data_IF_016197746454
#
_entry.id   IF_016197746454
#
_cell.length_a   1.000
_cell.length_b   1.000
_cell.length_c   1.000
_cell.angle_alpha   90.00
_cell.angle_beta   90.00
_cell.angle_gamma   90.00
#
_symmetry.space_group_name_H-M   'P 1'
#
loop_
_entity.id
_entity.type
_entity.pdbx_description
1 polymer ?
#
# COMPACT_ATOMS: atom_id res chain seq x y z
N UNK A 1 7.67 13.52 24.07
CA UNK A 1 5.65 13.53 23.58
C UNK A 1 4.96 11.98 22.59
N UNK A 2 5.22 12.03 21.78
CA UNK A 2 4.88 10.53 21.27
C UNK A 2 4.70 9.51 21.67
N UNK A 3 6.36 9.64 22.63
CA UNK A 3 5.88 7.66 23.35
C UNK A 3 5.37 7.92 24.71
N UNK A 4 5.00 8.68 24.85
CA UNK A 4 4.13 9.24 26.07
C UNK A 4 2.61 8.62 26.18
N UNK A 5 2.02 9.85 24.74
CA UNK A 5 0.89 9.23 24.09
C UNK A 5 0.33 7.86 24.07
N UNK A 6 1.13 7.27 23.50
CA UNK A 6 1.30 5.57 22.97
C UNK A 6 1.25 5.08 23.96
N UNK A 7 2.05 5.35 24.52
CA UNK A 7 1.77 4.40 26.18
C UNK A 7 1.19 4.99 26.97
N UNK A 8 -0.03 5.78 27.05
CA UNK A 8 -1.08 6.00 27.65
C UNK A 8 -2.12 5.79 27.46
N UNK A 9 -2.56 5.92 26.03
CA UNK A 9 -4.03 5.50 25.00
C UNK A 9 -3.97 4.54 24.34
N UNK A 10 -2.55 3.42 23.82
CA UNK A 10 -2.68 2.43 23.24
C UNK A 10 -2.10 1.29 24.20
N UNK A 11 -3.06 0.46 24.21
CA UNK A 11 -2.72 -0.56 25.01
C UNK A 11 -2.42 -1.70 24.55
N UNK A 12 -1.29 -2.20 24.92
CA UNK A 12 -0.45 -3.57 24.44
C UNK A 12 -0.26 -3.13 22.51
N UNK A 13 1.04 -1.99 22.77
CA UNK A 13 0.96 -1.05 21.57
C UNK A 13 2.49 -1.66 20.98
N UNK A 14 2.93 -2.59 21.43
CA UNK A 14 3.66 -3.48 21.11
C UNK A 14 3.16 -4.35 19.65
N UNK A 15 2.19 -4.82 19.72
CA UNK A 15 1.06 -6.06 18.60
C UNK A 15 0.33 -4.81 17.91
N UNK A 16 0.97 -4.84 16.62
CA UNK A 16 0.48 -3.76 15.72
C UNK A 16 -0.39 -4.64 14.59
N UNK A 17 -0.30 -6.33 14.68
CA UNK A 17 -0.94 -6.87 14.06
C UNK A 17 -2.01 -6.97 14.31
N UNK A 18 -2.31 -6.65 15.71
CA UNK A 18 -3.86 -7.06 16.33
C UNK A 18 -4.54 -5.59 15.62
N UNK A 19 -5.80 -5.57 15.08
CA UNK A 19 -6.73 -4.63 14.23
C UNK A 19 -7.27 -4.21 15.56
N UNK A 20 -7.32 -4.51 16.71
CA UNK A 20 -7.84 -3.74 18.12
C UNK A 20 -6.70 -2.19 18.16
N UNK A 21 -5.59 -3.15 18.57
CA UNK A 21 -4.40 -2.31 18.65
C UNK A 21 -3.95 -1.25 17.50
N UNK A 22 -4.35 -1.29 16.31
CA UNK A 22 -3.93 -0.53 15.18
C UNK A 22 -4.92 0.66 14.94
N UNK A 23 -6.46 0.27 15.61
CA UNK A 23 -7.63 1.32 15.59
C UNK A 23 -7.22 2.13 16.54
N UNK A 24 -6.64 1.78 18.07
CA UNK A 24 -6.31 2.86 18.69
C UNK A 24 -5.44 3.68 18.38
N UNK A 25 -4.55 3.48 17.27
CA UNK A 25 -3.47 4.20 17.45
C UNK A 25 -4.40 5.12 16.09
N UNK A 26 -5.12 4.90 15.61
CA UNK A 26 -5.64 5.13 14.67
C UNK A 26 -6.70 6.32 15.00
N UNK A 27 -7.57 6.38 15.82
CA UNK A 27 -8.19 6.95 16.84
C UNK A 27 -7.12 8.45 17.78
N UNK A 28 -5.89 7.42 18.22
CA UNK A 28 -5.12 8.52 18.87
C UNK A 28 -4.61 9.57 17.81
N UNK A 29 -4.51 9.34 16.77
CA UNK A 29 -3.83 10.17 15.45
C UNK A 29 -4.97 11.17 15.63
N UNK A 30 -6.21 10.73 14.88
CA UNK A 30 -7.30 11.58 14.24
C UNK A 30 -7.85 12.48 15.67
N UNK A 31 -7.85 11.80 17.21
CA UNK A 31 -8.48 12.64 17.84
C UNK A 31 -7.32 14.01 18.43
N UNK A 32 -6.08 13.56 18.49
CA UNK A 32 -4.86 14.36 18.29
C UNK A 32 -4.92 15.79 17.40
N UNK A 33 -4.99 15.00 16.48
CA UNK A 33 -5.54 16.03 14.81
C UNK A 33 -6.93 16.96 14.70
N UNK A 34 -7.86 16.57 15.46
CA UNK A 34 -8.90 17.03 15.77
C UNK A 34 -8.65 18.22 16.94
N UNK A 35 -8.34 17.80 17.60
CA UNK A 35 -7.88 18.57 19.30
C UNK A 35 -7.04 19.72 18.76
N UNK A 36 -6.01 19.43 18.26
CA UNK A 36 -4.71 20.21 17.48
C UNK A 36 -5.37 21.31 16.45
N UNK A 37 -5.91 21.39 15.74
CA UNK A 37 -6.65 21.35 14.61
C UNK A 37 -7.51 22.94 15.28
N UNK A 38 -8.25 22.33 15.68
CA UNK A 38 -9.23 22.84 16.81
C UNK A 38 -8.73 24.06 17.87
N UNK A 39 -7.89 24.10 18.51
CA UNK A 39 -6.79 24.70 18.81
C UNK A 39 -6.03 25.72 18.26
N UNK A 40 -5.78 25.60 16.98
CA UNK A 40 -4.69 26.24 16.20
C UNK A 40 -6.10 27.38 15.96
N UNK A 41 -7.34 27.05 15.07
CA UNK A 41 -8.52 27.72 14.81
C UNK A 41 -8.64 28.68 15.76
N UNK A 42 -9.15 28.17 16.78
CA UNK A 42 -9.78 29.19 18.04
C UNK A 42 -8.29 30.37 18.24
N UNK A 43 -7.72 29.75 18.34
CA UNK A 43 -6.11 30.79 18.61
C UNK A 43 -5.82 31.81 17.32
N UNK A 44 -5.97 30.95 16.15
CA UNK A 44 -5.51 32.45 14.86
C UNK A 44 -6.76 33.26 14.59
N UNK A 45 -8.33 32.91 15.44
CA UNK A 45 -9.33 33.19 15.05
C UNK A 45 -9.29 34.61 15.92
N UNK A 46 -8.79 34.65 17.14
CA UNK A 46 -8.96 35.64 18.39
C UNK A 46 -8.15 36.32 17.50
N UNK A 47 -6.64 36.12 17.61
CA UNK A 47 -5.79 36.73 17.16
C UNK A 47 -5.60 37.31 15.87
N UNK A 48 -6.44 36.73 14.90
CA UNK A 48 -7.01 37.93 13.76
C UNK A 48 -8.13 38.93 13.78
N UNK A 49 -9.01 38.75 14.81
CA UNK A 49 -10.18 39.62 15.63
C UNK A 49 -9.33 40.84 15.88
N UNK A 50 -8.72 40.49 16.82
CA UNK A 50 -8.03 41.49 18.07
C UNK A 50 -7.05 42.28 16.91
N UNK A 51 -6.74 41.67 15.98
CA UNK A 51 -5.38 42.49 15.09
C UNK A 51 -6.19 42.91 13.76
N UNK A 52 -7.59 42.66 13.69
CA UNK A 52 -7.91 42.75 12.03
C UNK A 52 -7.36 42.44 11.05
N UNK A 53 -6.59 41.28 11.39
CA UNK A 53 -5.86 40.94 10.59
C UNK A 53 -6.49 39.63 9.69
N UNK A 54 -7.66 39.84 8.34
CA UNK A 54 -7.86 39.08 7.43
C UNK A 54 -7.72 38.47 6.97
N UNK A 55 -6.10 37.94 6.70
CA UNK A 55 -5.49 37.08 6.25
C UNK A 55 -5.16 35.93 7.20
N UNK A 56 -4.86 36.20 8.83
CA UNK A 56 -5.11 35.87 9.93
C UNK A 56 -6.58 34.82 10.25
N UNK A 57 -7.05 35.63 9.82
CA UNK A 57 -8.43 35.09 9.95
C UNK A 57 -8.93 34.03 8.79
N UNK A 58 -8.66 34.37 7.88
CA UNK A 58 -8.80 33.34 6.34
C UNK A 58 -7.49 31.67 6.71
N UNK A 59 -6.70 31.89 7.57
CA UNK A 59 -5.24 31.04 7.75
C UNK A 59 -6.43 30.21 8.98
N UNK A 60 -7.09 30.74 9.56
CA UNK A 60 -7.91 30.23 10.90
C UNK A 60 -8.93 29.25 10.28
N UNK A 61 -9.48 29.48 9.38
CA UNK A 61 -10.62 28.74 8.28
C UNK A 61 -9.85 27.49 7.68
N UNK A 62 -8.43 27.61 7.36
CA UNK A 62 -7.90 26.76 7.06
C UNK A 62 -7.60 25.44 8.40
N UNK A 63 -7.40 25.83 8.99
CA UNK A 63 -7.35 24.64 10.54
C UNK A 63 -8.36 24.16 10.59
N UNK A 64 -9.67 24.74 10.49
CA UNK A 64 -11.03 24.49 10.69
C UNK A 64 -11.37 23.29 9.43
N UNK A 65 -10.10 23.16 8.34
CA UNK A 65 -10.41 22.48 7.60
C UNK A 65 -9.75 21.34 7.87
N UNK A 66 -8.80 21.07 8.10
CA UNK A 66 -7.90 20.25 8.48
C UNK A 66 -8.08 19.54 9.95
N UNK A 67 -9.29 19.92 10.28
CA UNK A 67 -10.13 19.30 11.52
C UNK A 67 -11.04 18.11 10.70
N UNK A 68 -11.59 18.83 9.71
CA UNK A 68 -12.46 17.92 8.24
C UNK A 68 -11.61 16.79 8.46
N UNK A 69 -10.56 17.02 8.02
CA UNK A 69 -9.85 15.64 7.12
C UNK A 69 -9.40 14.78 8.76
N UNK A 70 -8.94 15.48 9.73
CA UNK A 70 -8.81 14.43 10.96
C UNK A 70 -10.04 13.74 10.95
N UNK A 71 -11.38 14.30 11.57
CA UNK A 71 -12.31 13.70 11.06
C UNK A 71 -12.51 12.24 10.14
N UNK A 72 -12.28 13.07 9.04
CA UNK A 72 -12.57 11.56 7.88
C UNK A 72 -11.62 10.59 8.17
N UNK A 73 -10.30 10.81 8.80
CA UNK A 73 -9.24 10.17 9.56
C UNK A 73 -9.62 8.94 10.58
N UNK A 74 -10.53 9.95 11.64
CA UNK A 74 -11.22 8.78 13.02
C UNK A 74 -12.13 8.25 12.20
N UNK A 75 -13.29 8.65 10.78
CA UNK A 75 -14.13 7.81 10.74
C UNK A 75 -13.77 6.67 10.05
N UNK A 76 -12.92 6.62 8.64
CA UNK A 76 -11.99 5.68 8.03
C UNK A 76 -11.61 4.26 9.16
N UNK A 77 -11.03 4.64 10.15
CA UNK A 77 -10.79 3.69 11.10
C UNK A 77 -11.68 3.24 11.65
N UNK A 78 -12.42 3.85 12.19
CA UNK A 78 -14.09 3.30 12.85
C UNK A 78 -14.15 2.61 11.88
N UNK A 79 -15.18 2.84 10.67
CA UNK A 79 -15.34 1.89 9.41
C UNK A 79 -14.45 0.34 9.38
N UNK A 80 -13.26 0.94 9.18
CA UNK A 80 -12.43 -0.10 8.67
C UNK A 80 -12.76 -1.38 9.68
N UNK A 81 -12.76 -0.84 11.35
CA UNK A 81 -13.22 -1.64 12.57
C UNK A 81 -14.08 -2.76 12.23
N UNK A 82 -14.76 -1.77 11.74
CA UNK A 82 -16.63 -2.77 11.61
C UNK A 82 -16.24 -4.34 11.26
N UNK A 83 -17.52 -5.34 12.05
CA UNK A 83 -17.24 -6.61 11.54
C UNK A 83 -17.74 -6.73 10.39
N UNK A 84 -17.92 -7.89 9.19
CA UNK A 84 -18.59 -8.10 7.94
C UNK A 84 -19.83 -8.51 8.44
N UNK A 85 -20.75 -7.94 7.53
CA UNK A 85 -22.50 -8.28 7.10
C UNK A 85 -22.55 -8.72 6.16
N UNK A 86 -23.65 -8.36 5.72
CA UNK A 86 -24.70 -9.36 4.69
C UNK A 86 -24.44 -8.45 3.47
N UNK A 87 -23.58 -7.05 3.76
CA UNK A 87 -23.35 -6.39 2.22
C UNK A 87 -22.00 -6.53 2.30
N UNK A 88 -21.13 -6.46 3.25
CA UNK A 88 -19.81 -6.60 2.99
C UNK A 88 -19.34 -7.61 3.83
N UNK A 89 -19.01 -9.32 2.97
CA UNK A 89 -19.06 -10.28 3.95
C UNK A 89 -17.90 -10.48 4.04
N UNK A 90 -16.53 -9.79 3.21
CA UNK A 90 -15.33 -9.81 3.32
C UNK A 90 -14.59 -8.32 4.38
N UNK A 91 -15.95 -7.69 5.31
CA UNK A 91 -15.74 -6.97 5.65
C UNK A 91 -15.57 -5.37 5.09
N UNK A 92 -14.83 -4.55 6.30
CA UNK A 92 -14.15 -3.25 6.21
C UNK A 92 -13.49 -2.79 6.27
N UNK A 93 -12.51 -3.36 6.14
CA UNK A 93 -11.10 -2.76 6.47
C UNK A 93 -10.46 -2.24 5.18
N UNK A 94 -11.48 -1.70 3.83
CA UNK A 94 -10.79 -0.95 2.63
C UNK A 94 -11.15 0.03 3.20
N UNK A 95 -11.80 0.49 3.46
CA UNK A 95 -12.72 1.93 4.47
C UNK A 95 -11.90 2.80 5.09
N UNK A 96 -10.22 1.88 5.58
CA UNK A 96 -9.03 2.73 5.67
C UNK A 96 -8.51 3.27 4.22
N UNK A 97 -8.57 2.43 3.12
CA UNK A 97 -7.80 3.08 1.65
C UNK A 97 -8.81 4.01 1.55
N UNK A 98 -10.51 4.05 1.25
CA UNK A 98 -11.02 5.11 0.84
C UNK A 98 -10.85 6.40 1.94
N UNK A 99 -10.52 5.94 2.90
CA UNK A 99 -10.66 7.10 3.90
C UNK A 99 -9.17 8.71 3.51
N UNK A 100 -7.71 7.44 3.49
CA UNK A 100 -7.04 8.02 2.50
C UNK A 100 -7.08 8.50 0.87
N UNK A 101 -7.96 8.44 0.11
CA UNK A 101 -8.08 8.85 -0.97
C UNK A 101 -8.84 10.11 -0.92
N UNK A 102 -9.43 10.14 0.25
CA UNK A 102 -10.97 11.50 0.35
C UNK A 102 -9.74 12.74 0.73
N UNK A 103 -9.05 12.13 2.05
CA UNK A 103 -8.13 13.33 2.04
C UNK A 103 -6.54 13.71 1.29
N UNK A 104 -6.41 12.25 -0.09
CA UNK A 104 -5.78 13.05 -1.02
C UNK A 104 -6.23 14.11 -2.15
N UNK A 105 -7.96 13.75 -1.98
CA UNK A 105 -8.42 15.22 -2.88
C UNK A 105 -8.39 16.25 -1.86
N UNK A 106 -8.60 16.24 -1.09
CA UNK A 106 -8.82 17.24 -0.26
C UNK A 106 -7.27 17.80 -0.32
N UNK A 107 -6.30 17.60 0.14
CA UNK A 107 -4.73 18.45 -0.42
C UNK A 107 -4.55 18.56 -1.49
N UNK A 108 -4.98 17.88 -2.89
CA UNK A 108 -4.75 18.37 -3.79
C UNK A 108 -6.16 19.56 -4.32
N UNK A 109 -7.43 19.53 -4.09
CA UNK A 109 -7.97 20.65 -3.74
C UNK A 109 -7.17 21.88 -3.16
N UNK A 110 -6.82 21.97 -2.20
CA UNK A 110 -6.17 22.73 -1.38
C UNK A 110 -4.84 23.50 -2.14
N UNK A 111 -3.63 22.57 -2.88
CA UNK A 111 -2.79 22.56 -3.77
C UNK A 111 -3.07 23.95 -5.13
N UNK A 112 -4.54 22.97 -5.02
CA UNK A 112 -5.17 23.83 -6.81
C UNK A 112 -5.62 25.04 -6.30
N UNK A 113 -6.19 25.95 -5.06
CA UNK A 113 -6.99 26.67 -4.31
C UNK A 113 -5.52 28.02 -4.30
N UNK A 114 -4.57 27.23 -3.79
CA UNK A 114 -2.94 28.23 -3.45
C UNK A 114 -2.79 28.65 -4.63
N UNK A 115 -2.19 27.30 -5.76
CA UNK A 115 -2.01 28.15 -7.51
C UNK A 115 -3.01 28.91 -7.77
N UNK A 116 -4.36 28.94 -7.92
CA UNK A 116 -5.04 29.81 -8.40
C UNK A 116 -5.51 31.06 -7.80
N UNK A 117 -5.33 31.18 -6.30
CA UNK A 117 -4.64 32.50 -5.78
C UNK A 117 -3.40 33.13 -5.67
N UNK A 118 -2.59 32.40 -6.25
CA UNK A 118 -0.52 32.42 -6.52
C UNK A 118 -0.65 33.11 -7.83
N UNK A 119 -1.49 32.96 -8.70
CA UNK A 119 -1.89 33.33 -10.33
C UNK A 119 -2.45 34.47 -10.09
N UNK A 120 -3.67 34.25 -9.97
CA UNK A 120 -4.17 35.84 -9.44
C UNK A 120 -3.61 36.91 -8.45
N UNK A 121 -2.82 36.53 -7.62
CA UNK A 121 -2.01 37.49 -7.20
C UNK A 121 -1.36 38.30 -7.97
N UNK A 122 -0.48 37.82 -8.85
CA UNK A 122 0.69 38.03 -9.87
C UNK A 122 -0.34 39.33 -11.13
N UNK A 123 -1.11 38.91 -11.48
CA UNK A 123 -1.92 40.14 -12.39
C UNK A 123 -2.44 41.05 -11.31
N UNK A 124 -2.83 41.01 -10.33
CA UNK A 124 -3.61 41.22 -9.36
C UNK A 124 -2.79 41.97 -7.66
N UNK A 125 -1.70 42.43 -7.57
CA UNK A 125 -0.74 42.16 -6.63
C UNK A 125 -1.22 42.73 -5.26
N UNK A 126 -1.44 42.45 -4.73
CA UNK A 126 -2.03 43.03 -2.90
C UNK A 126 -1.08 43.20 -2.04
N UNK A 127 -0.88 44.17 -1.98
CA UNK A 127 0.54 44.39 -0.36
C UNK A 127 -0.28 43.64 1.15
N UNK A 128 1.27 42.73 0.99
CA UNK A 128 0.91 41.87 2.52
C UNK A 128 1.42 42.82 3.26
N UNK A 129 0.75 43.46 4.41
CA UNK A 129 1.28 44.34 5.50
C UNK A 129 2.35 43.24 6.43
N UNK A 130 3.42 43.77 6.48
CA UNK A 130 4.10 42.86 8.04
C UNK A 130 3.71 43.12 9.05
N UNK A 131 3.12 42.01 9.52
CA UNK A 131 2.69 42.37 11.31
C UNK A 131 3.46 40.97 12.12
N UNK A 132 4.60 41.44 13.27
CA UNK A 132 4.90 40.92 13.66
C UNK A 132 3.96 39.55 14.73
N UNK A 133 2.70 40.50 15.06
CA UNK A 133 2.10 39.34 15.40
C UNK A 133 1.55 38.10 14.77
N UNK A 134 1.11 38.59 13.40
CA UNK A 134 1.20 37.55 12.17
C UNK A 134 2.08 36.15 11.81
N UNK A 135 3.53 37.05 12.17
CA UNK A 135 4.74 36.16 12.25
C UNK A 135 4.54 35.23 13.52
N UNK A 136 4.31 35.49 14.43
CA UNK A 136 4.30 34.73 15.80
C UNK A 136 3.38 33.73 15.69
N UNK A 137 2.08 34.00 15.41
CA UNK A 137 1.05 33.23 15.43
C UNK A 137 1.24 31.92 14.23
N UNK A 138 1.82 32.62 12.99
CA UNK A 138 2.09 31.89 12.06
C UNK A 138 3.15 30.66 12.66
N UNK A 139 4.41 31.24 13.25
CA UNK A 139 5.42 30.25 13.47
C UNK A 139 5.06 29.20 14.70
N UNK A 140 4.09 29.67 15.68
CA UNK A 140 3.46 28.75 16.71
C UNK A 140 2.73 27.92 16.25
N UNK A 141 2.02 27.81 14.97
CA UNK A 141 1.23 27.05 14.01
C UNK A 141 2.38 25.89 13.66
N UNK A 142 3.47 26.78 12.68
CA UNK A 142 4.25 25.78 12.04
C UNK A 142 4.61 24.71 13.05
N UNK A 143 4.87 25.36 13.90
CA UNK A 143 5.49 24.22 14.99
C UNK A 143 4.58 22.77 15.77
N UNK A 144 3.62 23.48 15.42
CA UNK A 144 2.52 22.31 16.35
C UNK A 144 2.31 21.62 15.07
N UNK A 145 2.21 22.27 13.80
CA UNK A 145 1.71 20.87 12.71
C UNK A 145 3.13 20.43 12.04
N UNK A 146 3.82 20.73 12.32
CA UNK A 146 5.88 19.90 12.00
C UNK A 146 5.66 18.76 13.47
N UNK A 147 4.91 18.67 14.31
CA UNK A 147 5.41 17.95 15.44
C UNK A 147 3.72 17.48 14.89
N UNK A 148 2.56 17.69 14.80
CA UNK A 148 1.70 16.17 13.86
C UNK A 148 2.13 15.65 12.95
N UNK A 149 2.68 16.38 11.80
CA UNK A 149 3.16 15.59 10.95
C UNK A 149 4.19 14.66 11.45
N UNK A 150 5.43 15.01 12.23
CA UNK A 150 6.27 13.82 12.61
C UNK A 150 5.53 12.79 13.55
N UNK A 151 4.73 13.43 13.86
CA UNK A 151 3.69 12.04 15.16
C UNK A 151 2.70 11.47 14.37
N UNK A 152 2.29 12.02 13.04
CA UNK A 152 1.14 11.14 12.08
C UNK A 152 2.40 10.50 10.98
N UNK A 153 3.29 10.86 11.02
CA UNK A 153 4.09 9.59 10.29
C UNK A 153 4.54 8.77 10.78
N UNK A 154 4.88 8.71 12.37
CA UNK A 154 5.23 7.85 13.19
C UNK A 154 4.59 6.76 13.32
N UNK A 155 3.15 7.02 13.68
CA UNK A 155 2.21 6.81 13.34
C UNK A 155 1.72 5.32 12.38
N UNK A 156 1.62 6.45 11.31
CA UNK A 156 1.86 5.30 9.97
C UNK A 156 2.67 4.72 9.95
N UNK A 157 4.02 5.04 9.87
CA UNK A 157 4.82 3.97 9.60
C UNK A 157 4.74 2.40 10.82
N UNK A 158 4.52 2.96 12.21
CA UNK A 158 4.19 2.07 12.69
C UNK A 158 2.88 1.01 12.55
N UNK A 159 1.86 1.33 12.22
CA UNK A 159 1.07 0.37 11.92
C UNK A 159 0.66 -0.20 10.55
N UNK A 160 1.75 0.86 9.45
CA UNK A 160 1.70 0.57 8.18
C UNK A 160 0.35 1.01 7.71
N UNK A 161 -0.20 2.43 7.91
CA UNK A 161 -1.34 3.15 7.44
C UNK A 161 -1.41 3.75 6.46
N UNK A 162 -1.75 3.97 5.74
CA UNK A 162 -1.99 4.50 3.97
C UNK A 162 -3.03 5.74 4.66
N UNK A 163 -4.08 5.91 5.37
CA UNK A 163 -4.65 7.12 5.87
C UNK A 163 -3.72 8.05 7.13
N UNK A 164 -2.92 7.21 8.17
CA UNK A 164 -2.08 8.24 8.74
C UNK A 164 -0.98 8.68 7.85
N UNK A 165 -0.20 7.84 6.56
CA UNK A 165 0.80 8.93 5.74
C UNK A 165 -0.01 9.83 5.10
N UNK A 166 -1.41 9.35 4.80
CA UNK A 166 -2.15 10.90 4.26
C UNK A 166 -2.31 11.88 5.55
N UNK A 167 -2.91 11.86 6.14
CA UNK A 167 -2.43 12.32 7.69
C UNK A 167 -1.51 13.55 7.79
N UNK A 168 -0.49 12.82 7.61
CA UNK A 168 0.77 13.30 7.81
C UNK A 168 1.39 13.96 6.97
N UNK A 169 1.27 13.75 5.43
CA UNK A 169 1.06 14.48 4.35
C UNK A 169 0.36 16.01 4.34
N UNK A 170 -0.47 16.07 4.77
CA UNK A 170 -2.20 17.45 4.98
C UNK A 170 -0.93 18.10 6.03
N UNK A 171 -0.27 17.64 7.22
CA UNK A 171 0.40 18.12 7.93
C UNK A 171 1.25 19.34 7.27
N UNK A 172 2.27 18.27 6.98
CA UNK A 172 3.34 18.84 5.96
C UNK A 172 3.03 19.84 5.43
N UNK A 173 2.64 19.73 4.22
CA UNK A 173 2.11 20.30 2.98
C UNK A 173 1.60 21.93 3.79
N UNK A 174 0.72 22.01 4.92
CA UNK A 174 0.96 23.32 5.65
C UNK A 174 1.96 23.53 5.91
N UNK A 175 2.55 22.93 6.78
CA UNK A 175 4.13 23.03 7.52
C UNK A 175 5.43 23.98 5.84
N UNK A 176 5.03 23.24 4.76
CA UNK A 176 5.94 23.87 3.56
C UNK A 176 5.10 25.20 3.55
N UNK A 177 3.65 25.02 3.04
CA UNK A 177 3.51 26.45 2.59
C UNK A 177 3.23 27.45 3.84
N UNK A 178 3.28 27.66 5.10
CA UNK A 178 3.25 28.15 6.12
C UNK A 178 5.03 29.01 6.06
N UNK A 179 5.93 27.63 6.24
CA UNK A 179 7.32 28.52 5.90
C UNK A 179 7.72 29.06 5.08
N UNK A 180 7.00 29.03 3.47
CA UNK A 180 7.49 29.73 2.50
C UNK A 180 6.71 31.33 2.96
N UNK A 181 5.67 31.01 3.16
CA UNK A 181 5.22 32.40 3.44
C UNK A 181 5.93 33.29 4.45
N UNK A 182 6.13 32.69 5.42
CA UNK A 182 7.13 33.70 6.32
C UNK A 182 8.40 33.41 5.89
N UNK A 183 8.84 32.75 5.32
CA UNK A 183 10.29 33.24 4.64
C UNK A 183 10.03 34.64 3.32
N UNK A 184 8.55 34.68 2.63
CA UNK A 184 8.37 35.82 1.73
C UNK A 184 7.97 36.95 2.19
N UNK A 185 7.39 37.05 3.35
CA UNK A 185 7.32 38.39 4.17
C UNK A 185 8.66 38.67 4.79
N UNK A 186 9.68 37.55 5.32
CA UNK A 186 11.21 38.31 5.47
C UNK A 186 11.99 38.85 4.56
N UNK A 187 11.95 38.33 3.11
CA UNK A 187 12.39 39.16 1.50
C UNK A 187 11.74 40.40 1.49
N UNK A 188 10.15 40.42 1.53
CA UNK A 188 9.73 41.87 1.63
C UNK A 188 9.92 42.84 2.34
N UNK A 189 10.32 42.24 3.52
CA UNK A 189 10.34 43.40 4.80
C UNK A 189 12.30 43.80 4.21
N UNK A 190 12.73 42.91 3.74
CA UNK A 190 14.46 43.72 3.85
C UNK A 190 14.93 43.68 2.60
N UNK A 191 14.19 43.45 1.26
CA UNK A 191 13.98 43.80 0.17
C UNK A 191 13.52 44.53 -0.88
N UNK A 192 12.20 44.39 -0.53
CA UNK A 192 10.50 45.19 -0.54
C UNK A 192 9.96 44.34 -2.52
N UNK A 193 11.00 43.02 -2.02
CA UNK A 193 10.45 42.09 -3.54
C UNK A 193 9.26 41.51 -3.05
N UNK A 194 8.20 41.41 -4.02
CA UNK A 194 6.89 40.67 -3.55
C UNK A 194 7.31 39.11 -4.42
N UNK A 195 7.41 38.74 -3.98
CA UNK A 195 7.84 36.81 -4.08
C UNK A 195 6.74 36.11 -3.95
N UNK A 196 5.76 35.98 -2.74
CA UNK A 196 4.52 35.63 -2.18
C UNK A 196 4.39 34.42 -3.27
N UNK A 197 3.43 35.30 -4.56
CA UNK A 197 2.80 34.72 -5.80
C UNK A 197 3.54 33.80 -6.54
N UNK A 198 5.04 33.87 -6.73
CA UNK A 198 5.89 32.34 -7.52
C UNK A 198 6.34 31.93 -6.27
N UNK A 199 6.15 32.19 -5.59
CA UNK A 199 6.51 31.04 -4.13
C UNK A 199 5.45 30.57 -4.02
N UNK A 200 4.25 30.80 -3.96
CA UNK A 200 3.03 29.80 -4.01
C UNK A 200 2.95 28.82 -5.21
N UNK A 201 3.20 29.35 -5.92
CA UNK A 201 3.11 28.52 -7.54
C UNK A 201 3.71 27.25 -7.06
N UNK A 202 4.93 27.52 -6.88
CA UNK A 202 5.80 26.51 -6.56
C UNK A 202 5.55 25.48 -5.66
N UNK A 203 4.85 25.91 -4.04
CA UNK A 203 4.15 24.99 -3.07
C UNK A 203 3.03 24.56 -3.46
N UNK A 204 2.40 25.24 -4.23
CA UNK A 204 1.11 24.55 -5.17
C UNK A 204 1.39 23.12 -5.89
N UNK A 205 2.31 23.63 -6.69
CA UNK A 205 2.76 22.18 -7.53
C UNK A 205 2.96 21.06 -6.39
N UNK A 206 4.03 21.64 -5.70
CA UNK A 206 4.54 20.54 -4.38
C UNK A 206 3.23 19.45 -4.13
N UNK A 207 2.44 20.63 -3.51
CA UNK A 207 1.04 19.70 -2.80
C UNK A 207 0.30 18.88 -3.84
N UNK A 208 0.28 19.32 -4.91
CA UNK A 208 -0.03 19.10 -5.75
C UNK A 208 0.38 17.60 -6.18
N UNK A 209 1.79 17.36 -6.23
CA UNK A 209 2.28 16.26 -6.06
C UNK A 209 1.88 15.16 -5.06
N UNK A 210 2.39 15.90 -4.14
CA UNK A 210 2.14 15.07 -2.29
C UNK A 210 1.22 14.49 -2.65
N UNK A 211 -0.16 15.02 -2.99
CA UNK A 211 -1.75 14.81 -2.65
C UNK A 211 -1.82 13.54 -3.83
N UNK A 212 -1.35 13.62 -5.18
CA UNK A 212 -1.29 12.75 -6.51
C UNK A 212 -0.34 11.26 -5.80
N UNK A 213 0.59 11.20 -5.42
CA UNK A 213 1.13 10.34 -4.41
C UNK A 213 0.63 9.42 -2.95
N UNK A 214 -0.15 10.82 -2.48
CA UNK A 214 -0.76 10.01 -1.81
C UNK A 214 -2.24 9.29 -2.04
N UNK A 215 -2.71 9.67 -3.19
CA UNK A 215 -3.65 9.18 -3.77
C UNK A 215 -3.42 7.64 -4.47
N UNK A 216 -2.47 7.25 -5.25
CA UNK A 216 -1.89 6.71 -5.50
C UNK A 216 -1.62 5.70 -4.70
N UNK A 217 -1.17 5.99 -3.29
CA UNK A 217 -0.57 5.11 -2.20
C UNK A 217 -1.60 4.73 -1.76
N UNK A 218 -2.73 5.20 -1.87
CA UNK A 218 -4.14 4.45 -0.95
C UNK A 218 -4.73 4.01 -1.85
N UNK A 219 -4.82 4.13 -2.94
CA UNK A 219 -5.47 3.26 -4.61
C UNK A 219 -4.65 1.99 -4.73
N UNK A 220 -4.06 2.06 -4.61
CA UNK A 220 -2.94 0.88 -5.15
C UNK A 220 -3.64 -0.81 -4.33
N UNK A 221 -3.53 -0.65 -2.94
CA UNK A 221 -4.36 -1.75 -2.15
C UNK A 221 -5.74 -1.87 -2.50
N UNK A 222 -6.71 -0.83 -2.94
CA UNK A 222 -8.28 -1.09 -3.61
C UNK A 222 -8.07 -2.25 -5.18
N UNK A 223 -6.96 -2.02 -5.57
CA UNK A 223 -6.57 -2.80 -7.10
C UNK A 223 -5.97 -4.05 -6.74
N UNK A 224 -5.89 -4.21 -5.96
CA UNK A 224 -4.74 -5.32 -5.18
C UNK A 224 -3.27 -4.83 -5.28
N UNK A 225 -2.65 -4.80 -4.34
CA UNK A 225 -1.29 -4.61 -4.28
C UNK A 225 -0.32 -5.97 -4.28
N UNK A 226 0.63 -6.51 -4.90
CA UNK A 226 1.76 -7.54 -4.67
C UNK A 226 2.03 -7.53 -3.02
N UNK A 227 1.52 -8.86 -2.95
CA UNK A 227 1.99 -9.23 -1.17
C UNK A 227 3.77 -8.75 -1.02
N UNK A 228 4.36 -8.20 -0.04
CA UNK A 228 5.54 -8.04 0.37
C UNK A 228 6.27 -9.48 0.11
N UNK A 229 7.73 -9.31 -0.57
CA UNK A 229 8.52 -10.56 -0.45
C UNK A 229 8.68 -11.44 0.95
N UNK A 230 8.97 -10.69 1.63
CA UNK A 230 9.00 -11.32 3.22
C UNK A 230 7.92 -12.34 3.37
N UNK A 231 6.97 -11.92 3.18
CA UNK A 231 5.39 -12.52 3.31
C UNK A 231 5.20 -13.84 2.57
N UNK A 232 5.72 -13.39 0.96
CA UNK A 232 5.39 -14.75 0.33
C UNK A 232 6.22 -16.30 0.68
N UNK A 233 7.47 -15.45 0.52
CA UNK A 233 8.73 -16.74 1.33
C UNK A 233 8.29 -17.04 2.45
N UNK A 234 7.85 -16.05 3.34
CA UNK A 234 7.96 -17.07 4.77
C UNK A 234 6.60 -17.94 4.44
N UNK A 235 5.19 -17.61 3.71
CA UNK A 235 4.34 -18.83 3.28
C UNK A 235 4.53 -19.89 2.70
N UNK A 236 5.41 -20.03 1.70
CA UNK A 236 6.38 -20.63 1.09
C UNK A 236 6.91 -21.88 1.88
N UNK A 237 8.18 -21.23 3.11
CA UNK A 237 8.83 -21.90 3.66
C UNK A 237 8.11 -22.55 4.68
N UNK A 238 7.13 -21.78 5.06
CA UNK A 238 6.56 -22.66 5.99
C UNK A 238 5.72 -24.06 5.78
N UNK A 239 4.72 -23.68 4.54
CA UNK A 239 4.17 -25.25 3.86
C UNK A 239 5.85 -26.07 3.59
N UNK A 240 6.40 -25.46 2.83
CA UNK A 240 7.84 -26.81 2.36
C UNK A 240 8.20 -27.31 3.80
N UNK A 241 8.29 -26.80 4.72
CA UNK A 241 8.68 -27.67 5.77
C UNK A 241 8.03 -28.64 6.45
N UNK A 242 7.28 -29.16 6.13
CA UNK A 242 6.03 -30.27 6.32
C UNK A 242 6.62 -31.27 5.14
N UNK A 243 6.46 -32.17 6.55
CA UNK A 243 6.89 -33.75 5.51
C UNK A 243 5.56 -34.12 4.97
N UNK A 244 5.97 -34.59 3.54
CA UNK A 244 5.47 -34.93 2.56
C UNK A 244 4.77 -33.77 1.28
N UNK A 245 5.07 -32.74 1.63
CA UNK A 245 5.48 -31.27 0.79
C UNK A 245 6.56 -32.00 -0.60
N UNK A 246 5.93 -31.39 -1.69
CA UNK A 246 7.12 -31.79 -3.04
C UNK A 246 7.44 -30.63 -3.19
N UNK A 247 6.39 -29.54 -3.51
CA UNK A 247 7.03 -27.93 -3.77
C UNK A 247 5.27 -27.62 -3.37
N UNK A 248 5.53 -26.30 -3.66
CA UNK A 248 4.56 -25.03 -3.55
C UNK A 248 4.72 -23.90 -4.92
N UNK A 249 3.64 -23.68 -5.09
CA UNK A 249 3.37 -22.82 -6.64
C UNK A 249 1.99 -22.21 -6.54
N UNK A 250 1.65 -21.08 -7.75
CA UNK A 250 0.80 -20.29 -7.79
C UNK A 250 0.22 -19.75 -5.92
N UNK A 251 0.83 -19.24 -5.33
CA UNK A 251 0.74 -18.49 -4.32
C UNK A 251 -0.02 -17.47 -4.57
N UNK A 252 -1.32 -16.62 -3.91
CA UNK A 252 -2.01 -16.09 -4.58
C UNK A 252 -2.46 -15.29 -2.66
N UNK A 253 -2.26 -13.92 -3.07
CA UNK A 253 -2.68 -13.51 -1.38
C UNK A 253 -3.64 -12.39 -1.68
N UNK A 254 -4.54 -11.88 -1.34
CA UNK A 254 -6.00 -11.43 -1.23
C UNK A 254 -6.09 -10.40 0.05
N UNK A 255 -5.92 -8.86 0.12
CA UNK A 255 -6.29 -8.34 1.32
C UNK A 255 -6.95 -7.39 0.78
N UNK A 256 -8.06 -7.46 1.96
CA UNK A 256 -9.28 -6.87 2.35
C UNK A 256 -8.96 -5.84 3.45
N UNK A 257 -7.83 -5.52 4.05
CA UNK A 257 -7.44 -4.85 5.11
C UNK A 257 -6.91 -5.33 6.32
N UNK A 258 -6.14 -5.44 6.93
CA UNK A 258 -5.63 -5.57 8.29
C UNK A 258 -6.46 -6.51 8.74
N UNK A 259 -5.38 -8.05 9.25
CA UNK A 259 -6.18 -9.45 9.77
C UNK A 259 -7.25 -9.64 8.48
N UNK A 260 -7.91 -9.45 7.56
CA UNK A 260 -8.52 -10.18 6.53
C UNK A 260 -7.36 -10.22 5.04
N UNK A 261 -6.81 -11.40 5.20
CA UNK A 261 -6.56 -11.65 3.89
C UNK A 261 -7.37 -12.89 3.51
N UNK A 262 -6.82 -13.48 2.51
CA UNK A 262 -7.65 -14.51 1.59
C UNK A 262 -6.12 -15.10 1.11
N UNK A 263 -5.92 -16.85 1.45
CA UNK A 263 -4.39 -17.17 0.61
C UNK A 263 -5.08 -18.47 -0.16
N UNK A 264 -4.70 -18.29 -1.12
CA UNK A 264 -4.66 -19.40 -1.98
C UNK A 264 -3.50 -20.06 -2.55
N UNK A 265 -3.04 -21.16 -2.25
CA UNK A 265 -1.55 -21.55 -2.81
C UNK A 265 -2.21 -23.35 -3.51
N UNK A 266 -0.90 -23.36 -4.28
CA UNK A 266 -1.24 -24.89 -4.88
C UNK A 266 0.26 -25.84 -3.93
N UNK A 267 0.08 -26.80 -3.45
CA UNK A 267 0.79 -28.16 -2.98
C UNK A 267 0.91 -29.05 -3.42
N UNK A 268 1.99 -29.62 -4.05
CA UNK A 268 2.77 -30.88 -4.62
C UNK A 268 3.12 -32.09 -3.31
N UNK A 269 1.94 -32.74 -3.49
CA UNK A 269 2.27 -33.93 -3.03
C UNK A 269 2.49 -35.31 -3.58
N UNK A 270 3.02 -36.45 -2.97
CA UNK A 270 3.13 -37.68 -3.89
C UNK A 270 2.16 -38.40 -4.23
N UNK A 271 1.66 -38.54 -5.74
CA UNK A 271 0.83 -39.32 -5.90
C UNK A 271 0.79 -40.98 -5.48
N UNK A 272 1.54 -41.37 -4.64
CA UNK A 272 1.45 -42.83 -4.03
C UNK A 272 1.20 -42.75 -2.33
N UNK A 273 0.79 -40.94 -1.89
CA UNK A 273 0.40 -41.13 -0.44
C UNK A 273 -1.14 -41.14 -0.68
N UNK A 274 -1.69 -42.04 0.29
CA UNK A 274 -2.88 -42.22 0.93
C UNK A 274 -3.35 -40.60 1.02
N UNK A 275 -4.90 -40.48 0.46
CA UNK A 275 -5.57 -39.62 0.03
C UNK A 275 -5.95 -39.11 1.32
N UNK A 276 -6.60 -39.82 2.19
CA UNK A 276 -6.95 -39.21 3.55
C UNK A 276 -5.97 -38.92 4.52
N UNK A 277 -4.42 -39.20 4.33
CA UNK A 277 -3.53 -38.78 4.66
C UNK A 277 -3.18 -37.33 4.03
N UNK A 278 -3.00 -37.36 2.66
CA UNK A 278 -2.26 -36.30 2.28
C UNK A 278 -3.66 -34.96 2.49
N UNK A 279 -5.03 -35.44 2.59
CA UNK A 279 -6.14 -34.54 3.11
C UNK A 279 -5.60 -34.07 4.72
N UNK A 280 -5.44 -34.73 5.13
CA UNK A 280 -4.96 -34.57 6.71
C UNK A 280 -3.39 -33.67 7.03
N UNK A 281 -2.81 -33.52 6.46
CA UNK A 281 -1.57 -33.01 5.98
C UNK A 281 -1.94 -31.20 5.63
N UNK A 282 -2.90 -31.43 4.45
CA UNK A 282 -3.37 -30.31 3.90
C UNK A 282 -4.21 -29.14 5.12
N UNK A 283 -4.85 -29.62 5.74
CA UNK A 283 -5.86 -29.42 6.69
C UNK A 283 -5.34 -29.03 8.03
N UNK A 284 -3.82 -29.48 8.10
CA UNK A 284 -2.87 -29.58 9.64
C UNK A 284 -2.16 -27.62 8.58
N UNK A 285 -1.91 -27.87 7.44
CA UNK A 285 -0.91 -26.66 7.27
C UNK A 285 -2.14 -25.59 6.95
N UNK A 286 -3.42 -25.87 6.47
CA UNK A 286 -3.97 -24.31 6.82
C UNK A 286 -4.54 -23.69 7.76
N UNK A 287 -4.68 -24.69 8.86
CA UNK A 287 -4.99 -24.81 10.23
C UNK A 287 -3.99 -23.92 10.45
N UNK A 288 -2.63 -24.20 10.68
CA UNK A 288 -1.54 -23.51 11.19
C UNK A 288 -1.27 -21.84 10.38
N UNK A 289 -1.27 -21.93 8.74
CA UNK A 289 -1.35 -20.58 8.29
C UNK A 289 -2.64 -19.91 8.78
N UNK A 290 -3.96 -20.51 8.82
CA UNK A 290 -4.70 -19.64 9.86
C UNK A 290 -4.69 -18.77 11.30
N UNK A 291 -3.93 -19.46 11.87
CA UNK A 291 -3.60 -19.74 13.39
C UNK A 291 -2.58 -18.10 13.19
N UNK A 292 -1.36 -18.36 12.29
CA UNK A 292 -0.32 -17.57 12.71
C UNK A 292 -0.65 -16.35 11.75
N UNK A 293 -1.48 -16.36 10.64
CA UNK A 293 -1.49 -14.76 9.77
C UNK A 293 -3.36 -14.64 10.13
N UNK A 294 -3.94 -14.91 10.45
CA UNK A 294 -5.24 -14.69 11.60
C UNK A 294 -6.05 -14.86 9.47
N UNK A 295 -5.73 -15.46 9.00
CA UNK A 295 -6.87 -15.16 7.38
C UNK A 295 -7.47 -16.22 7.24
N UNK A 296 -8.34 -16.27 5.87
CA UNK A 296 -8.44 -17.42 5.16
C UNK A 296 -7.94 -17.95 4.45
N UNK A 297 -7.18 -19.48 4.56
CA UNK A 297 -6.49 -20.02 3.85
C UNK A 297 -7.14 -21.53 3.09
N UNK A 298 -6.91 -21.61 1.84
CA UNK A 298 -7.00 -22.66 0.90
C UNK A 298 -6.04 -23.55 0.11
N UNK A 299 -5.99 -24.55 0.73
CA UNK A 299 -4.76 -25.33 0.04
C UNK A 299 -5.18 -26.14 -1.56
N UNK A 300 -5.00 -26.22 -2.57
CA UNK A 300 -5.08 -26.72 -3.71
C UNK A 300 -3.71 -28.16 -3.63
N UNK A 301 -4.37 -29.12 -3.25
CA UNK A 301 -3.51 -30.80 -3.45
C UNK A 301 -3.27 -30.84 -4.92
N UNK A 302 -1.81 -30.97 -5.58
CA UNK A 302 -1.38 -31.32 -6.46
C UNK A 302 -0.98 -32.71 -6.28
N UNK A 303 -1.16 -33.78 -7.36
CA UNK A 303 -0.34 -35.52 -6.41
C UNK A 303 0.42 -34.99 -8.14
N UNK A 304 1.65 -35.39 -7.69
CA UNK A 304 2.88 -35.40 -8.51
C UNK A 304 3.45 -37.04 -8.46
N UNK A 305 4.17 -37.41 -9.45
CA UNK A 305 4.82 -38.34 -9.52
C UNK A 305 6.07 -38.58 -9.10
N UNK A 306 6.71 -38.73 -8.14
CA UNK A 306 8.08 -38.81 -7.49
C UNK A 306 8.35 -40.46 -8.07
N UNK A 307 9.83 -39.78 -8.22
CA UNK A 307 10.97 -41.37 -8.74
C UNK A 307 10.51 -41.61 -10.33
N UNK A 308 9.48 -40.68 -10.88
CA UNK A 308 9.55 -40.88 -12.54
C UNK A 308 11.01 -40.56 -12.98
N UNK A 309 12.00 -41.24 -13.18
CA UNK A 309 13.35 -41.04 -14.34
C UNK A 309 13.48 -40.80 -15.21
N UNK A 310 12.29 -40.76 -16.28
CA UNK A 310 11.64 -40.66 -18.07
C UNK A 310 11.17 -38.96 -17.42
N UNK A 311 10.60 -39.18 -16.55
CA UNK A 311 9.92 -37.49 -16.35
C UNK A 311 10.97 -36.48 -16.42
N UNK A 312 11.76 -37.11 -15.03
CA UNK A 312 13.20 -36.24 -14.74
C UNK A 312 14.28 -35.62 -15.47
N UNK A 313 14.38 -36.65 -16.96
CA UNK A 313 15.21 -36.45 -17.86
C UNK A 313 14.77 -35.42 -18.82
N UNK A 314 13.32 -35.41 -19.27
CA UNK A 314 12.70 -34.56 -19.94
C UNK A 314 12.40 -33.42 -19.22
N UNK A 315 12.20 -33.02 -17.96
CA UNK A 315 12.29 -32.21 -17.22
C UNK A 315 13.42 -31.19 -17.08
N UNK A 316 14.53 -31.72 -17.21
CA UNK A 316 16.05 -31.14 -16.87
C UNK A 316 15.64 -30.37 -18.98
N UNK A 317 15.56 -31.34 -19.77
CA UNK A 317 15.58 -30.84 -21.32
C UNK A 317 15.22 -29.74 -21.61
N UNK A 318 13.74 -29.84 -20.93
CA UNK A 318 12.91 -28.85 -21.21
C UNK A 318 13.60 -27.23 -19.86
N UNK A 319 13.73 -27.51 -18.83
CA UNK A 319 14.62 -26.05 -18.16
C UNK A 319 15.84 -26.29 -18.76
N UNK A 320 16.49 -26.77 -19.37
CA UNK A 320 17.83 -26.01 -20.71
C UNK A 320 17.46 -25.40 -21.80
N UNK A 321 16.06 -26.02 -22.41
CA UNK A 321 15.48 -24.98 -23.61
C UNK A 321 15.03 -23.92 -23.22
N UNK A 322 14.12 -23.62 -21.71
CA UNK A 322 13.43 -22.66 -21.25
C UNK A 322 14.43 -21.41 -20.34
N UNK A 323 15.56 -21.74 -19.72
CA UNK A 323 16.53 -20.91 -19.34
C UNK A 323 17.77 -20.52 -20.50
N UNK A 324 17.50 -20.91 -21.63
CA UNK A 324 18.39 -20.30 -22.70
C UNK A 324 18.16 -19.27 -23.78
N UNK A 325 16.31 -19.52 -23.38
CA UNK A 325 15.24 -18.57 -23.89
C UNK A 325 15.60 -17.27 -23.11
N UNK A 326 15.22 -16.91 -21.96
CA UNK A 326 14.93 -16.12 -20.80
C UNK A 326 15.27 -16.84 -19.43
N UNK A 327 16.08 -16.69 -18.87
CA UNK A 327 16.25 -17.39 -17.06
C UNK A 327 15.73 -16.55 -16.22
N UNK A 328 14.60 -15.93 -16.38
CA UNK A 328 13.24 -15.16 -15.40
C UNK A 328 12.42 -16.02 -15.61
N UNK A 329 12.25 -17.09 -16.46
CA UNK A 329 11.26 -18.15 -16.39
C UNK A 329 10.96 -19.10 -15.93
N UNK A 330 10.19 -19.59 -15.17
CA UNK A 330 10.55 -20.94 -14.88
C UNK A 330 8.85 -22.03 -14.68
N UNK A 331 8.95 -23.15 -14.64
CA UNK A 331 7.91 -24.45 -14.67
C UNK A 331 7.33 -24.56 -13.32
N UNK A 332 5.72 -25.04 -13.24
CA UNK A 332 5.75 -26.21 -12.44
C UNK A 332 4.65 -26.51 -12.82
N UNK A 333 3.95 -27.68 -11.85
CA UNK A 333 3.10 -28.75 -12.97
C UNK A 333 3.40 -29.08 -13.86
N UNK A 334 4.60 -29.88 -13.38
CA UNK A 334 5.22 -30.98 -14.68
C UNK A 334 5.18 -32.11 -14.82
N UNK A 335 4.55 -32.55 -15.74
CA UNK A 335 4.12 -34.16 -16.15
C UNK A 335 4.35 -34.67 -17.28
N UNK A 336 4.30 -35.42 -17.38
CA UNK A 336 4.39 -36.79 -18.81
C UNK A 336 3.10 -37.43 -19.02
N UNK A 337 2.66 -37.91 -20.20
CA UNK A 337 2.18 -38.71 -20.69
C UNK A 337 2.55 -39.85 -21.84
N UNK A 338 2.86 -40.96 -21.46
CA UNK A 338 3.28 -41.50 -22.22
C UNK A 338 2.60 -42.05 -23.20
N UNK A 339 2.90 -41.67 -24.63
CA UNK A 339 1.57 -42.52 -25.95
C UNK A 339 2.57 -43.36 -26.79
N UNK A 340 1.96 -44.54 -27.13
CA UNK A 340 2.26 -45.45 -28.64
C UNK A 340 3.64 -44.78 -29.05
N UNK A 341 3.38 -43.54 -29.78
CA UNK A 341 4.11 -42.38 -31.13
C UNK A 341 4.44 -41.18 -30.39
N UNK A 342 3.98 -40.86 -29.38
CA UNK A 342 4.49 -39.52 -28.52
C UNK A 342 4.20 -39.71 -27.28
N UNK A 343 5.32 -38.10 -27.12
CA UNK A 343 5.24 -38.27 -25.57
C UNK A 343 4.45 -36.55 -25.30
N UNK A 344 3.45 -36.51 -24.63
CA UNK A 344 3.13 -35.43 -24.07
C UNK A 344 3.80 -34.79 -22.88
N UNK A 345 4.60 -33.63 -23.25
CA UNK A 345 5.12 -32.85 -21.99
C UNK A 345 4.23 -31.62 -21.40
N UNK A 346 3.10 -31.45 -20.23
CA UNK A 346 2.61 -30.51 -20.10
C UNK A 346 3.11 -30.05 -18.71
N UNK A 347 3.08 -29.09 -18.82
CA UNK A 347 3.62 -28.03 -17.91
C UNK A 347 3.19 -26.50 -17.89
N UNK A 348 3.19 -25.43 -16.99
CA UNK A 348 2.76 -24.20 -16.53
C UNK A 348 4.02 -23.48 -16.68
N UNK A 349 3.98 -22.68 -17.72
CA UNK A 349 4.97 -21.74 -17.69
C UNK A 349 5.08 -20.51 -16.66
N UNK A 350 5.68 -19.84 -16.04
CA UNK A 350 5.13 -18.84 -15.07
C UNK A 350 6.13 -17.77 -15.93
N UNK A 351 5.51 -16.68 -16.19
CA UNK A 351 6.19 -15.42 -17.21
C UNK A 351 6.01 -14.02 -16.02
N UNK A 352 7.42 -13.28 -15.84
CA UNK A 352 7.47 -12.04 -15.82
C UNK A 352 6.55 -11.14 -15.95
N UNK A 353 6.34 -10.20 -15.59
CA UNK A 353 5.52 -8.77 -16.26
C UNK A 353 6.77 -8.01 -16.36
N UNK A 354 6.20 -7.75 -18.21
CA UNK A 354 7.12 -6.86 -18.63
C UNK A 354 7.90 -7.60 -19.64
N UNK A 355 8.01 -8.81 -19.79
CA UNK A 355 8.51 -9.51 -20.73
C UNK A 355 8.28 -9.36 -22.15
N UNK A 356 9.40 -9.16 -23.18
CA UNK A 356 9.55 -8.86 -24.35
C UNK A 356 8.65 -9.79 -25.49
N UNK A 357 8.46 -11.61 -25.22
CA UNK A 357 7.35 -11.97 -26.09
C UNK A 357 6.38 -11.75 -25.47
N UNK A 358 5.30 -12.40 -26.62
CA UNK A 358 3.81 -12.39 -26.17
C UNK A 358 3.46 -13.96 -25.96
N UNK A 359 2.75 -14.17 -25.19
CA UNK A 359 2.79 -15.77 -24.50
C UNK A 359 2.48 -16.91 -25.12
N UNK A 360 1.89 -16.43 -26.50
CA UNK A 360 1.40 -17.20 -27.71
C UNK A 360 2.83 -17.48 -28.56
N UNK A 361 3.32 -16.80 -28.78
CA UNK A 361 4.61 -16.28 -29.10
C UNK A 361 5.92 -17.19 -28.91
N UNK A 362 5.96 -16.87 -26.88
CA UNK A 362 6.62 -17.45 -26.10
C UNK A 362 6.48 -19.14 -26.15
N UNK A 363 5.38 -19.36 -25.95
CA UNK A 363 4.98 -20.90 -25.76
C UNK A 363 4.95 -21.97 -27.35
N UNK A 364 5.09 -21.14 -28.51
CA UNK A 364 5.59 -21.43 -29.77
C UNK A 364 6.96 -22.05 -29.67
N UNK A 365 7.53 -21.02 -29.08
CA UNK A 365 8.95 -20.83 -29.39
C UNK A 365 9.81 -22.20 -28.78
N UNK A 366 8.78 -22.00 -27.25
CA UNK A 366 9.55 -23.53 -26.95
C UNK A 366 9.18 -24.60 -26.88
N UNK A 367 7.72 -24.79 -27.54
CA UNK A 367 6.93 -26.21 -28.17
C UNK A 367 8.37 -26.47 -29.45
N UNK A 368 8.23 -25.24 -30.33
CA UNK A 368 9.59 -25.72 -31.53
C UNK A 368 10.56 -26.41 -30.88
N UNK A 369 10.98 -25.35 -29.92
CA UNK A 369 12.46 -25.79 -29.60
C UNK A 369 12.43 -27.39 -28.60
N UNK A 370 11.79 -27.67 -28.09
CA UNK A 370 11.61 -28.85 -27.25
C UNK A 370 11.55 -30.16 -28.62
N UNK A 371 10.28 -30.10 -29.84
CA UNK A 371 10.30 -30.74 -30.96
C UNK A 371 11.51 -31.24 -32.05
N UNK A 372 12.28 -30.08 -31.82
CA UNK A 372 13.93 -29.97 -32.26
C UNK A 372 15.16 -30.95 -31.39
N UNK A 373 14.37 -31.13 -30.26
CA UNK A 373 15.18 -31.77 -29.34
C UNK A 373 15.19 -33.19 -29.45
N UNK A 374 14.01 -33.21 -29.61
CA UNK A 374 13.05 -34.88 -29.50
C UNK A 374 11.57 -34.65 -30.14
N UNK A 375 11.72 -35.12 -31.50
CA UNK A 375 10.38 -34.78 -32.24
C UNK A 375 9.87 -35.78 -31.72
N UNK A 376 9.42 -36.81 -30.71
CA UNK A 376 8.43 -37.47 -30.20
C UNK A 376 7.75 -36.59 -28.87
N UNK A 377 8.61 -35.37 -28.52
CA UNK A 377 8.03 -34.63 -27.17
C UNK A 377 6.76 -33.64 -27.82
N UNK A 378 5.98 -33.80 -27.64
CA UNK A 378 4.65 -32.84 -28.05
C UNK A 378 4.38 -31.87 -26.54
N UNK A 379 4.95 -30.71 -26.69
CA UNK A 379 4.48 -29.36 -25.40
C UNK A 379 3.39 -29.28 -25.41
N UNK A 380 2.61 -29.21 -24.41
CA UNK A 380 1.42 -28.72 -23.81
C UNK A 380 1.76 -27.40 -22.59
N UNK A 381 1.56 -26.24 -22.78
CA UNK A 381 2.07 -25.17 -22.25
C UNK A 381 0.96 -24.90 -22.05
N UNK A 382 0.53 -24.18 -20.75
CA UNK A 382 -0.41 -23.27 -19.94
C UNK A 382 0.93 -21.83 -19.76
N UNK A 383 0.56 -20.67 -20.52
CA UNK A 383 1.19 -19.74 -19.61
C UNK A 383 0.11 -18.66 -18.70
N UNK A 384 1.00 -18.50 -18.03
CA UNK A 384 0.86 -17.96 -16.59
C UNK A 384 1.51 -16.85 -16.28
N UNK A 385 0.86 -15.59 -15.72
CA UNK A 385 1.77 -14.34 -15.10
C UNK A 385 1.98 -14.68 -13.61
N UNK A 386 3.11 -14.87 -12.95
CA UNK A 386 3.71 -14.38 -11.44
C UNK A 386 2.71 -13.60 -10.72
N UNK A 387 1.71 -13.97 -9.55
CA UNK A 387 1.17 -13.08 -9.24
C UNK A 387 2.02 -12.54 -8.06
N UNK A 388 2.64 -13.28 -7.24
CA UNK A 388 3.69 -13.00 -6.18
C UNK A 388 5.23 -13.06 -6.44
#
# INVERSE_FOLDING_TARGET
MTNLLIKLFVKDSKNTSDPAVRKRYGYLGAFTGIVLNILLFLGKLIAGILSGGISVIADAFNNLSDAGSSIMTFVGFKMAGMPADSEHPYGHGRMEYVSGIIISFIIMMMGFELGKSSVEKIFSPEKSEFSILAVSVLGASLLVKLWMALFNTKLGRKIDSATMKAAAADSLSDCISTSVVIICMFIQLFSGFELDSYAGIIVALFILYTGFNTFKESLTPLLGAKPKKELVEEIENTVMNYDGIVGVHDLMVHDYGVGRMVISLHAEISSKTDIMLAHELIDLIEDDLREKYRCSVTIHMDPVVVDDKKADEVKKVVLDIIKNIDSSLTIHDFRITDGVSRINVIFDLVTPFGLRYKDGELALMIKNAIAEKDGRLNAVITVERSMC
#
